data_IF_905088602373
#
_entry.id   IF_905088602373
#
_cell.length_a   1.000
_cell.length_b   1.000
_cell.length_c   1.000
_cell.angle_alpha   90.00
_cell.angle_beta   90.00
_cell.angle_gamma   90.00
#
_symmetry.space_group_name_H-M   'P 1'
#
loop_
_entity.id
_entity.type
_entity.pdbx_description
1 polymer ?
#
# COMPACT_ATOMS: atom_id res chain seq x y z
N UNK A 1 34.53 -52.61 -9.15
CA UNK A 1 34.94 -51.02 -9.07
C UNK A 1 33.58 -50.33 -10.04
N UNK A 2 32.29 -50.62 -9.14
CA UNK A 2 31.54 -49.67 -9.96
C UNK A 2 30.93 -47.93 -9.78
N UNK A 3 31.29 -47.95 -10.86
CA UNK A 3 31.03 -46.41 -11.48
C UNK A 3 29.07 -45.72 -12.10
N UNK A 4 28.14 -45.46 -10.87
CA UNK A 4 27.11 -45.20 -11.05
C UNK A 4 26.21 -45.12 -10.36
N UNK A 5 26.86 -45.50 -8.96
CA UNK A 5 26.04 -44.26 -7.83
C UNK A 5 26.15 -42.79 -7.56
N UNK A 6 27.11 -42.45 -8.21
CA UNK A 6 27.79 -40.70 -7.94
C UNK A 6 27.00 -39.86 -9.14
N UNK A 7 26.62 -40.45 -10.11
CA UNK A 7 25.85 -39.19 -11.27
C UNK A 7 24.44 -39.38 -11.08
N UNK A 8 23.96 -40.10 -9.95
CA UNK A 8 22.37 -39.91 -10.18
C UNK A 8 22.37 -38.58 -8.71
N UNK A 9 22.94 -38.76 -8.22
CA UNK A 9 22.91 -38.02 -6.73
C UNK A 9 23.35 -36.27 -6.72
N UNK A 10 24.25 -36.42 -8.34
CA UNK A 10 24.54 -34.75 -8.29
C UNK A 10 23.40 -33.95 -9.10
N UNK A 11 22.35 -34.50 -9.60
CA UNK A 11 21.24 -34.14 -9.82
C UNK A 11 19.83 -34.43 -9.26
N UNK A 12 19.87 -34.65 -7.88
CA UNK A 12 18.73 -35.16 -7.31
C UNK A 12 19.34 -33.79 -5.70
N UNK A 13 20.19 -32.92 -5.58
CA UNK A 13 20.66 -32.36 -4.54
C UNK A 13 20.19 -30.87 -5.20
N UNK A 14 20.02 -30.51 -6.41
CA UNK A 14 19.73 -29.21 -6.94
C UNK A 14 18.26 -28.64 -6.92
N UNK A 15 17.58 -27.90 -5.68
CA UNK A 15 16.55 -27.36 -5.79
C UNK A 15 16.09 -26.88 -6.85
N UNK A 16 14.86 -27.07 -7.73
CA UNK A 16 14.50 -26.27 -8.80
C UNK A 16 13.63 -24.47 -8.86
N UNK A 17 14.22 -24.08 -7.69
CA UNK A 17 13.75 -22.94 -6.92
C UNK A 17 15.22 -22.21 -7.24
N UNK A 18 15.22 -21.25 -8.45
CA UNK A 18 16.30 -20.35 -8.51
C UNK A 18 15.89 -18.94 -7.61
N UNK A 19 16.76 -18.21 -6.94
CA UNK A 19 17.08 -17.13 -6.19
C UNK A 19 17.47 -16.28 -7.22
N UNK A 20 16.57 -15.64 -7.65
CA UNK A 20 16.48 -14.63 -8.77
C UNK A 20 17.62 -13.88 -8.34
N UNK A 21 18.18 -13.64 -7.75
CA UNK A 21 19.11 -12.35 -7.23
C UNK A 21 18.46 -11.16 -6.11
N UNK A 22 19.04 -10.22 -6.08
CA UNK A 22 18.86 -9.41 -5.14
C UNK A 22 17.72 -8.58 -6.34
N UNK A 23 16.18 -8.30 -6.51
CA UNK A 23 15.50 -7.74 -7.06
C UNK A 23 16.07 -6.16 -6.82
N UNK A 24 16.21 -5.44 -7.77
CA UNK A 24 16.48 -3.69 -7.66
C UNK A 24 15.27 -3.46 -8.09
N UNK A 25 14.50 -2.64 -6.90
CA UNK A 25 13.07 -2.42 -7.54
C UNK A 25 13.81 -1.12 -8.22
N UNK A 26 12.96 0.07 -9.28
CA UNK A 26 13.31 0.82 -9.80
C UNK A 26 12.73 2.22 -8.71
N UNK A 27 14.08 2.54 -8.29
CA UNK A 27 13.61 3.51 -7.60
C UNK A 27 12.97 4.99 -7.73
N UNK A 28 13.03 5.01 -8.58
CA UNK A 28 12.25 6.28 -9.22
C UNK A 28 11.39 6.22 -9.42
N UNK A 29 10.19 7.49 -8.45
CA UNK A 29 9.07 7.54 -8.79
C UNK A 29 8.75 7.92 -9.83
N UNK A 30 7.56 6.88 -10.84
CA UNK A 30 7.06 6.53 -12.22
C UNK A 30 6.53 8.36 -12.28
N UNK A 31 7.09 8.60 -13.56
CA UNK A 31 5.86 9.74 -13.98
C UNK A 31 4.15 9.25 -14.36
N UNK A 32 3.76 10.47 -13.55
CA UNK A 32 2.16 9.91 -14.22
C UNK A 32 2.01 10.24 -15.16
N UNK A 33 1.61 9.45 -15.82
CA UNK A 33 0.70 8.79 -17.23
C UNK A 33 -0.48 8.10 -16.85
N UNK A 34 -1.40 8.38 -18.26
CA UNK A 34 -2.63 7.85 -18.37
C UNK A 34 -2.83 5.89 -18.31
N UNK A 35 -3.72 5.58 -17.49
CA UNK A 35 -4.06 4.23 -17.64
C UNK A 35 -3.80 3.63 -18.90
N UNK A 36 -3.54 2.09 -18.95
CA UNK A 36 -3.69 1.53 -20.50
C UNK A 36 -5.16 1.61 -20.94
N UNK A 37 -6.00 0.50 -20.17
CA UNK A 37 -7.41 0.76 -20.22
C UNK A 37 -8.38 1.93 -19.89
N UNK A 38 -7.95 2.82 -19.59
CA UNK A 38 -8.84 4.68 -19.13
C UNK A 38 -9.14 4.59 -20.68
N UNK A 39 -10.39 5.17 -20.51
CA UNK A 39 -11.45 5.56 -21.71
C UNK A 39 -10.45 6.50 -22.42
N UNK A 40 -10.68 6.68 -24.11
CA UNK A 40 -9.91 7.67 -24.48
C UNK A 40 -9.95 9.07 -24.33
N UNK A 41 -11.41 9.58 -24.02
CA UNK A 41 -11.37 10.80 -23.59
C UNK A 41 -10.33 11.22 -22.22
N UNK A 42 -10.15 10.49 -21.02
CA UNK A 42 -9.37 10.91 -20.23
C UNK A 42 -8.06 10.51 -20.72
N UNK A 43 -8.20 9.94 -21.50
CA UNK A 43 -6.18 9.66 -21.92
C UNK A 43 -5.98 11.17 -22.44
N UNK A 44 -6.10 11.58 -23.50
CA UNK A 44 -6.27 12.92 -24.16
C UNK A 44 -6.13 13.82 -23.12
N UNK A 45 -7.19 14.17 -22.57
CA UNK A 45 -6.41 15.40 -21.14
C UNK A 45 -6.49 15.15 -20.24
N UNK A 46 -5.20 13.96 -20.14
CA UNK A 46 -4.21 13.47 -18.78
C UNK A 46 -3.82 14.91 -18.17
N UNK A 47 -2.93 15.09 -19.61
CA UNK A 47 -2.03 16.44 -19.04
C UNK A 47 -2.63 17.52 -18.83
N UNK A 48 -3.63 17.93 -18.99
CA UNK A 48 -4.43 19.49 -18.39
C UNK A 48 -4.83 19.05 -17.03
N UNK A 49 -4.94 17.93 -16.59
CA UNK A 49 -5.51 17.38 -15.43
C UNK A 49 -4.70 17.31 -14.27
N UNK A 50 -3.26 16.98 -15.18
CA UNK A 50 -1.92 17.11 -14.32
C UNK A 50 -1.53 18.17 -13.99
N UNK A 51 -1.68 19.52 -14.98
CA UNK A 51 -1.44 20.53 -15.16
C UNK A 51 -2.23 21.27 -13.52
N UNK A 52 -3.46 21.20 -13.92
CA UNK A 52 -4.51 21.61 -12.86
C UNK A 52 -4.23 21.00 -11.35
N UNK A 53 -3.81 20.22 -11.03
CA UNK A 53 -3.29 19.52 -9.86
C UNK A 53 -2.11 20.39 -9.26
N UNK A 54 -1.08 20.34 -9.83
CA UNK A 54 0.00 20.99 -9.76
C UNK A 54 -0.33 22.35 -9.54
N UNK A 55 -0.99 23.10 -10.13
CA UNK A 55 -1.37 24.68 -9.70
C UNK A 55 -2.48 24.74 -8.38
N UNK A 56 -3.35 23.96 -8.70
CA UNK A 56 -3.98 24.16 -7.53
C UNK A 56 -3.41 23.24 -5.79
N UNK A 57 -1.90 22.78 -6.19
CA UNK A 57 -1.44 22.59 -5.05
C UNK A 57 -0.81 24.02 -4.78
N UNK A 58 -0.33 24.81 -5.87
CA UNK A 58 0.01 26.22 -5.44
C UNK A 58 -0.54 27.47 -5.42
N UNK A 59 -1.70 26.77 -5.48
CA UNK A 59 -2.82 27.66 -4.31
C UNK A 59 -2.90 27.53 -3.71
N UNK A 60 -3.02 26.40 -2.69
CA UNK A 60 -3.41 25.98 -1.14
C UNK A 60 -2.83 27.20 -0.49
N UNK A 61 -2.32 28.03 -1.05
CA UNK A 61 -1.35 28.88 0.02
C UNK A 61 -2.37 29.96 -0.32
N UNK A 62 -3.15 30.12 -0.73
CA UNK A 62 -4.40 31.66 -0.77
C UNK A 62 -5.81 31.33 -1.18
N UNK A 63 -5.89 30.31 -1.72
CA UNK A 63 -7.48 29.95 -1.76
C UNK A 63 -8.11 29.82 -0.83
N UNK A 64 -9.31 30.58 -0.07
CA UNK A 64 -10.15 30.27 0.82
C UNK A 64 -10.94 28.45 0.45
N UNK A 65 -10.46 27.11 0.75
CA UNK A 65 -11.36 26.22 0.79
C UNK A 65 -11.93 26.66 2.39
N UNK A 66 -13.35 26.42 2.50
CA UNK A 66 -14.32 26.96 3.65
C UNK A 66 -13.94 24.80 4.20
N UNK A 67 -13.27 23.81 4.18
CA UNK A 67 -12.68 22.62 4.46
C UNK A 67 -11.26 23.03 4.86
N UNK A 68 -11.42 23.20 6.54
CA UNK A 68 -10.29 22.92 7.37
C UNK A 68 -9.18 21.86 7.09
N UNK A 69 -8.06 22.18 6.08
CA UNK A 69 -7.06 21.25 6.15
C UNK A 69 -6.64 20.92 7.63
N UNK A 70 -6.53 20.08 8.19
CA UNK A 70 -5.81 19.91 9.64
C UNK A 70 -4.26 18.99 9.68
N UNK A 71 -3.35 19.79 9.98
CA UNK A 71 -1.76 19.02 10.01
C UNK A 71 -2.24 17.84 10.80
N UNK A 72 -2.68 17.84 12.33
CA UNK A 72 -2.83 16.44 12.69
C UNK A 72 -3.99 16.18 12.86
N UNK A 73 -4.33 14.47 12.53
CA UNK A 73 -5.48 13.83 13.18
C UNK A 73 -6.27 14.67 14.16
N UNK A 74 -5.81 14.89 15.59
CA UNK A 74 -6.16 15.27 16.97
C UNK A 74 -6.56 16.92 16.53
N UNK A 75 -6.43 17.48 15.59
CA UNK A 75 -6.81 18.64 15.84
C UNK A 75 -8.05 19.19 14.63
N UNK A 76 -8.65 18.10 14.01
CA UNK A 76 -9.84 17.60 13.57
C UNK A 76 -11.11 17.38 14.16
N UNK A 77 -12.11 18.15 14.09
CA UNK A 77 -13.18 17.83 14.87
C UNK A 77 -13.23 16.85 15.87
N UNK A 78 -13.53 16.67 17.12
CA UNK A 78 -13.73 15.47 17.75
C UNK A 78 -14.60 14.50 17.65
N UNK A 79 -15.54 14.82 16.10
CA UNK A 79 -16.65 13.77 15.99
C UNK A 79 -15.96 13.05 14.89
N UNK A 80 -14.28 13.20 14.33
CA UNK A 80 -13.89 11.94 13.53
C UNK A 80 -12.97 11.46 14.28
N UNK A 81 -12.63 11.84 15.85
CA UNK A 81 -11.66 10.73 16.04
C UNK A 81 -12.41 10.24 17.93
N UNK A 82 -13.36 11.16 18.27
CA UNK A 82 -14.14 10.65 19.73
C UNK A 82 -15.17 9.86 19.25
N UNK A 83 -15.29 8.06 19.03
CA UNK A 83 -16.39 7.76 18.28
C UNK A 83 -18.24 8.31 19.73
N UNK A 84 -19.18 8.55 18.52
CA UNK A 84 -19.87 9.30 19.33
C UNK A 84 -20.92 7.67 20.14
N UNK A 85 -20.96 6.83 20.15
CA UNK A 85 -22.06 5.77 20.58
C UNK A 85 -20.99 4.93 21.07
N UNK A 86 -19.73 4.46 20.85
CA UNK A 86 -19.71 2.92 21.12
C UNK A 86 -18.07 3.03 21.46
N UNK A 87 -17.54 2.53 23.09
CA UNK A 87 -16.00 2.76 23.59
C UNK A 87 -15.86 1.03 23.06
N UNK A 88 -14.56 1.11 22.66
CA UNK A 88 -13.86 -0.05 22.04
C UNK A 88 -13.66 -1.09 23.21
N UNK A 89 -14.63 -2.24 23.40
CA UNK A 89 -14.42 -3.30 24.57
C UNK A 89 -13.48 -3.68 25.05
N UNK A 90 -12.66 -4.19 25.54
CA UNK A 90 -11.07 -5.00 26.34
C UNK A 90 -10.93 -5.97 25.25
N UNK A 91 -11.81 -7.03 24.78
CA UNK A 91 -11.49 -7.76 23.87
C UNK A 91 -11.59 -7.52 22.64
N UNK A 92 -12.08 -6.28 22.10
CA UNK A 92 -11.54 -6.17 20.81
C UNK A 92 -10.64 -4.86 20.80
N UNK A 93 -10.35 -4.21 21.82
CA UNK A 93 -8.97 -3.79 21.99
C UNK A 93 -7.73 -4.78 21.36
N UNK A 94 -7.90 -6.02 22.29
CA UNK A 94 -7.19 -7.32 22.59
C UNK A 94 -6.88 -7.68 21.37
N UNK A 95 -8.26 -7.98 20.46
CA UNK A 95 -8.20 -8.53 19.38
C UNK A 95 -7.69 -7.53 18.53
N UNK A 96 -7.51 -6.24 18.57
CA UNK A 96 -7.00 -5.59 17.36
C UNK A 96 -5.32 -5.08 17.45
N UNK A 97 -4.83 -5.35 18.98
CA UNK A 97 -3.69 -5.17 19.50
C UNK A 97 -2.64 -6.31 19.20
N UNK A 98 -3.46 -7.44 19.39
CA UNK A 98 -3.22 -9.20 18.79
C UNK A 98 -3.36 -9.21 16.83
N UNK A 99 -3.36 -8.13 16.58
CA UNK A 99 -3.74 -8.27 14.85
C UNK A 99 -4.39 -9.64 14.75
N UNK A 100 -5.89 -9.73 15.13
CA UNK A 100 -6.83 -10.62 14.96
C UNK A 100 -6.32 -12.24 14.76
N UNK A 101 -4.92 -12.50 15.17
CA UNK A 101 -4.27 -13.94 14.98
C UNK A 101 -4.41 -14.82 15.89
N UNK A 102 -4.58 -14.35 16.99
CA UNK A 102 -5.15 -14.78 19.01
C UNK A 102 -6.32 -15.15 19.05
N UNK A 103 -7.74 -14.67 18.22
CA UNK A 103 -9.11 -15.64 18.39
C UNK A 103 -9.48 -16.99 17.48
N UNK A 104 -7.99 -17.81 17.51
CA UNK A 104 -8.78 -19.15 16.89
C UNK A 104 -8.13 -20.48 18.63
N UNK A 105 -8.49 -20.06 19.44
CA UNK A 105 -9.33 -21.11 19.95
C UNK A 105 -10.08 -21.34 21.25
N UNK A 106 -11.14 -21.95 20.67
CA UNK A 106 -12.57 -22.46 21.61
C UNK A 106 -12.51 -23.91 21.66
N UNK A 107 -12.18 -24.33 23.27
CA UNK A 107 -13.18 -24.47 24.51
C UNK A 107 -11.90 -25.21 25.13
#
# INVERSE_FOLDING_TARGET
>A
MFPSLRAFAARSHQPLIRFIGRRQWPSGTEAPHPHPAAPVELREHFTDFVKNRQSLNTTVSEAKADGTSYAHFWEAPSKYWKPRGRELDESEMEAIMSGGASSYYGH
#
